data_IF_795610275933
#
_entry.id   IF_795610275933
#
_cell.length_a   1.000
_cell.length_b   1.000
_cell.length_c   1.000
_cell.angle_alpha   90.00
_cell.angle_beta   90.00
_cell.angle_gamma   90.00
#
_symmetry.space_group_name_H-M   'P 1'
#
loop_
_entity.id
_entity.type
_entity.pdbx_description
1 polymer ?
#
# COMPACT_ATOMS: atom_id res chain seq x y z
N UNK A 1 1.80 19.83 -1.06
CA UNK A 1 0.08 20.43 -0.68
C UNK A 1 -1.04 20.87 -1.66
N UNK A 2 -2.15 20.22 -1.99
CA UNK A 2 -2.98 20.96 -3.04
C UNK A 2 -3.74 21.14 -2.09
N UNK A 3 -4.91 22.01 -2.89
CA UNK A 3 -6.25 22.69 -2.89
C UNK A 3 -7.41 22.11 -4.02
N UNK A 4 -7.94 21.62 -3.87
CA UNK A 4 -9.26 21.66 -5.41
C UNK A 4 -8.47 21.18 -6.56
N UNK A 5 -7.46 20.48 -6.26
CA UNK A 5 -6.07 20.22 -7.16
C UNK A 5 -5.07 21.06 -7.26
N UNK A 6 -5.42 22.38 -6.86
CA UNK A 6 -4.33 23.40 -7.80
C UNK A 6 -2.69 23.59 -6.22
N UNK A 7 -2.17 23.14 -7.02
CA UNK A 7 -0.80 23.17 -5.91
C UNK A 7 -0.31 24.51 -5.21
N UNK A 8 -0.79 24.27 -3.82
CA UNK A 8 -0.02 25.38 -2.78
C UNK A 8 1.05 25.26 -2.02
N UNK A 9 1.87 24.34 -2.40
CA UNK A 9 3.61 24.48 -1.97
C UNK A 9 3.96 22.51 -2.28
N UNK A 10 4.93 23.02 -3.07
CA UNK A 10 5.26 21.31 -3.56
C UNK A 10 7.17 21.71 -3.42
N UNK A 11 7.90 20.16 -3.66
CA UNK A 11 9.31 20.25 -3.95
C UNK A 11 9.36 18.81 -3.72
N UNK A 12 9.85 18.29 -5.04
CA UNK A 12 10.64 17.26 -5.39
C UNK A 12 8.90 16.44 -5.46
N UNK A 13 7.89 16.44 -5.94
CA UNK A 13 6.58 16.17 -6.12
C UNK A 13 6.37 15.57 -6.58
N UNK A 14 7.12 15.71 -7.60
CA UNK A 14 6.74 14.75 -8.89
C UNK A 14 7.91 13.74 -8.95
N UNK A 15 8.79 13.44 -8.13
CA UNK A 15 9.66 12.58 -8.18
C UNK A 15 9.24 11.41 -7.04
N UNK A 16 9.17 9.89 -7.64
CA UNK A 16 9.06 8.58 -7.25
C UNK A 16 10.24 8.57 -5.93
N UNK A 17 9.53 8.22 -4.83
CA UNK A 17 10.49 8.57 -3.02
C UNK A 17 9.59 6.53 -2.99
N UNK A 18 10.77 5.86 -2.39
CA UNK A 18 9.85 4.71 -1.42
C UNK A 18 8.83 5.14 -0.42
N UNK A 19 7.50 4.89 -0.80
CA UNK A 19 6.29 5.05 0.34
C UNK A 19 5.91 4.21 1.83
N UNK A 20 6.80 2.74 1.87
CA UNK A 20 6.14 1.81 2.70
C UNK A 20 4.27 1.33 2.08
N UNK A 21 3.79 1.29 3.17
CA UNK A 21 2.24 0.71 2.98
C UNK A 21 1.43 2.10 2.29
N UNK A 22 1.54 2.89 1.96
CA UNK A 22 1.38 4.33 1.63
C UNK A 22 0.50 3.49 0.24
N UNK A 23 1.32 2.70 -0.72
CA UNK A 23 0.74 2.30 -1.81
C UNK A 23 -0.39 0.99 -1.61
N UNK A 24 -0.97 1.25 -1.31
CA UNK A 24 -2.58 0.60 -0.45
C UNK A 24 -3.45 1.36 -0.93
N UNK A 25 -3.44 2.54 -1.06
CA UNK A 25 -3.75 3.61 -1.66
C UNK A 25 -4.56 2.73 -2.76
N UNK A 26 -3.29 2.49 -4.02
CA UNK A 26 -3.80 1.81 -5.57
C UNK A 26 -4.82 0.39 -4.97
N UNK A 27 -4.53 -0.05 -4.52
CA UNK A 27 -5.66 -1.43 -3.93
C UNK A 27 -6.83 -0.87 -3.93
N UNK A 28 -6.83 0.07 -3.04
CA UNK A 28 -8.29 0.93 -2.55
C UNK A 28 -8.72 1.37 -3.41
N UNK A 29 -8.25 2.14 -3.88
CA UNK A 29 -8.82 3.09 -5.05
C UNK A 29 -9.42 1.72 -6.98
N UNK A 30 -8.96 0.99 -6.95
CA UNK A 30 -9.19 -0.37 -7.35
C UNK A 30 -10.66 -0.73 -7.14
N UNK A 31 -10.19 -1.37 -5.59
CA UNK A 31 -12.03 -1.79 -4.85
C UNK A 31 -12.87 -1.02 -5.11
N UNK A 32 -12.81 0.42 -4.82
CA UNK A 32 -13.72 1.22 -4.12
C UNK A 32 -14.26 1.68 -5.77
N UNK A 33 -13.95 1.78 -6.83
CA UNK A 33 -13.59 1.62 -8.20
C UNK A 33 -14.96 0.61 -8.62
N UNK A 34 -14.36 -0.61 -8.50
CA UNK A 34 -15.54 -1.48 -8.86
C UNK A 34 -16.56 -2.13 -8.16
N UNK A 35 -16.29 -1.83 -6.72
CA UNK A 35 -17.50 -1.47 -5.67
C UNK A 35 -18.80 -0.42 -6.57
N UNK A 36 -18.37 0.82 -6.90
CA UNK A 36 -18.58 1.91 -6.99
C UNK A 36 -19.24 1.42 -8.12
N UNK A 37 -18.90 0.64 -9.21
CA UNK A 37 -19.47 -0.22 -10.74
C UNK A 37 -20.34 -1.17 -10.47
N UNK A 38 -20.56 -1.37 -8.96
CA UNK A 38 -21.35 -2.83 -9.30
C UNK A 38 -21.26 -3.54 -9.83
N UNK A 39 -19.34 -4.28 -9.61
CA UNK A 39 -19.11 -5.38 -10.33
C UNK A 39 -18.75 -6.05 -9.07
N UNK A 40 -18.58 -6.05 -7.86
CA UNK A 40 -18.73 -6.47 -6.19
C UNK A 40 -19.26 -5.87 -5.20
N UNK A 41 -19.45 -5.74 -3.84
CA UNK A 41 -20.17 -5.32 -3.18
C UNK A 41 -19.38 -5.55 -2.02
N UNK A 42 -19.00 -4.75 -0.46
CA UNK A 42 -18.32 -4.58 0.75
C UNK A 42 -18.90 -5.68 1.35
N UNK A 43 -20.03 -6.32 1.37
CA UNK A 43 -20.31 -7.71 1.96
C UNK A 43 -19.64 -8.72 1.61
N UNK A 44 -19.42 -9.10 0.04
CA UNK A 44 -18.39 -10.34 -0.48
C UNK A 44 -17.66 -11.25 0.97
N UNK A 45 -17.64 -12.06 1.06
CA UNK A 45 -16.94 -12.80 1.72
C UNK A 45 -15.98 -13.14 0.89
N UNK A 46 -15.11 -13.28 1.24
CA UNK A 46 -13.61 -13.74 0.97
C UNK A 46 -12.53 -15.26 2.03
N UNK A 47 -12.03 -15.62 1.39
CA UNK A 47 -11.00 -16.43 2.59
C UNK A 47 -9.79 -16.28 2.70
N UNK A 48 -8.82 -16.18 3.80
CA UNK A 48 -7.74 -16.05 3.84
C UNK A 48 -6.98 -17.80 3.61
N UNK A 49 -6.31 -17.71 2.62
CA UNK A 49 -5.51 -18.76 2.19
C UNK A 49 -3.48 -18.21 2.71
N UNK A 50 -2.84 -19.66 2.39
CA UNK A 50 -1.39 -19.39 2.75
C UNK A 50 -0.88 -18.73 2.16
N UNK A 51 -1.03 -18.25 0.91
CA UNK A 51 -0.50 -17.33 0.14
C UNK A 51 -0.61 -16.08 0.17
N UNK A 52 -1.38 -15.66 1.08
CA UNK A 52 -1.96 -14.44 1.63
C UNK A 52 -1.15 -13.83 2.77
N UNK A 53 -0.64 -14.89 3.19
CA UNK A 53 -0.03 -14.56 4.90
C UNK A 53 1.74 -13.76 4.99
N UNK A 54 1.16 -12.70 5.70
CA UNK A 54 2.51 -11.61 5.06
C UNK A 54 2.86 -11.15 6.79
N UNK A 55 3.96 -10.84 7.03
CA UNK A 55 4.21 -10.36 8.16
C UNK A 55 3.73 -9.02 8.61
N UNK A 56 3.57 -8.62 9.72
CA UNK A 56 3.11 -7.34 10.55
C UNK A 56 3.58 -6.17 9.50
N UNK A 57 2.79 -4.87 9.72
CA UNK A 57 1.55 -4.87 10.34
C UNK A 57 0.32 -5.69 9.92
N UNK A 58 -0.22 -5.87 10.81
CA UNK A 58 -1.85 -6.83 10.53
C UNK A 58 -1.69 -7.77 11.83
N UNK A 59 -2.68 -8.16 11.72
CA UNK A 59 -3.76 -9.38 12.29
C UNK A 59 -4.03 -10.71 12.13
N UNK A 60 -4.68 -10.53 10.20
CA UNK A 60 -5.06 -11.51 9.82
C UNK A 60 -3.91 -12.69 9.67
N UNK A 61 -2.46 -12.37 9.42
CA UNK A 61 -1.88 -13.39 9.44
C UNK A 61 -1.92 -14.82 10.35
N UNK A 62 -2.91 -14.28 11.77
CA UNK A 62 -2.71 -15.25 13.06
C UNK A 62 -4.21 -15.74 12.69
N UNK A 63 -4.84 -15.54 11.72
CA UNK A 63 -6.55 -16.32 12.21
C UNK A 63 -5.81 -17.76 11.43
N UNK A 64 -7.09 -18.44 11.66
CA UNK A 64 -7.45 -19.57 10.91
C UNK A 64 -7.30 -19.88 9.38
N UNK A 65 -6.58 -20.98 8.73
CA UNK A 65 -6.47 -20.85 7.48
C UNK A 65 -8.65 -21.23 6.85
N UNK A 66 -8.61 -20.65 5.30
CA UNK A 66 -9.71 -20.72 4.98
C UNK A 66 -10.65 -19.74 5.92
N UNK A 67 -10.43 -19.31 6.91
CA UNK A 67 -11.17 -18.18 7.61
C UNK A 67 -12.02 -17.20 6.75
N UNK A 68 -13.00 -16.59 6.79
CA UNK A 68 -14.03 -16.07 6.11
C UNK A 68 -14.07 -14.34 6.72
N UNK A 69 -13.36 -13.69 5.36
CA UNK A 69 -13.17 -12.00 5.91
C UNK A 69 -14.12 -11.28 4.87
N UNK A 70 -14.86 -10.18 4.79
CA UNK A 70 -15.68 -9.52 4.19
C UNK A 70 -14.52 -8.20 3.65
N UNK A 71 -15.94 -7.90 2.20
CA UNK A 71 -14.50 -7.00 1.65
C UNK A 71 -14.20 -6.00 2.25
N UNK A 72 -15.15 -5.32 3.29
CA UNK A 72 -15.26 -4.12 4.17
C UNK A 72 -14.51 -4.10 5.24
N UNK A 73 -14.08 -5.70 5.69
CA UNK A 73 -13.28 -5.84 6.78
C UNK A 73 -11.68 -6.07 6.21
N UNK A 74 -11.21 -6.96 4.70
CA UNK A 74 -10.14 -6.83 3.95
C UNK A 74 -9.62 -5.35 3.79
N UNK A 75 -10.65 -4.28 3.74
CA UNK A 75 -10.22 -3.03 3.16
C UNK A 75 -9.79 -2.10 4.77
N UNK A 76 -10.69 -2.39 5.24
CA UNK A 76 -11.16 -1.69 6.62
C UNK A 76 -9.59 -1.95 7.59
N UNK A 77 -9.33 -3.54 7.68
CA UNK A 77 -7.55 -3.56 8.19
C UNK A 77 -6.07 -3.30 7.18
N UNK A 78 -6.57 -3.04 6.03
CA UNK A 78 -5.70 -3.06 4.72
C UNK A 78 -5.24 -1.27 5.41
N UNK A 79 -6.09 -0.81 5.77
CA UNK A 79 -5.91 0.56 5.66
C UNK A 79 -5.64 1.30 7.08
N UNK A 80 -6.50 1.17 7.81
CA UNK A 80 -6.56 1.46 9.37
C UNK A 80 -5.73 0.74 10.38
N UNK A 81 -5.03 -0.37 10.07
CA UNK A 81 -3.78 -1.15 10.82
C UNK A 81 -2.86 -1.46 9.48
N UNK A 82 -2.75 -1.11 8.65
CA UNK A 82 -1.50 -1.47 7.60
C UNK A 82 -1.75 -2.91 7.64
N UNK A 83 -2.82 -3.96 7.58
CA UNK A 83 -2.56 -5.18 7.82
C UNK A 83 -1.92 -5.79 6.44
N UNK A 84 -0.97 -6.39 6.41
CA UNK A 84 -0.21 -6.88 4.89
C UNK A 84 -0.83 -8.23 4.72
N UNK A 85 -1.39 -9.21 5.12
CA UNK A 85 -2.22 -10.15 4.72
C UNK A 85 -2.97 -9.84 4.32
N UNK A 86 -4.58 -8.49 4.59
CA UNK A 86 -5.34 -8.17 4.15
C UNK A 86 -4.89 -7.54 2.95
N UNK A 87 -3.94 -7.28 2.47
CA UNK A 87 -3.09 -6.13 1.54
C UNK A 87 -3.00 -7.38 0.53
N UNK A 88 -2.46 -8.23 0.44
CA UNK A 88 -2.05 -9.24 -0.27
C UNK A 88 -3.59 -10.35 -1.03
N UNK A 89 -4.40 -10.26 0.27
CA UNK A 89 -5.71 -11.06 -0.29
C UNK A 89 -6.47 -10.31 -1.33
N UNK A 90 -6.30 -9.09 -1.13
CA UNK A 90 -7.14 -7.94 -2.41
C UNK A 90 -6.07 -7.52 -3.05
N UNK A 91 -4.83 -7.84 -3.50
CA UNK A 91 -3.93 -7.49 -4.55
C UNK A 91 -4.38 -9.08 -5.21
N UNK A 92 -4.09 -10.33 -4.73
CA UNK A 92 -4.88 -11.11 -5.54
C UNK A 92 -6.25 -11.37 -6.09
N UNK A 93 -7.06 -10.94 -5.36
CA UNK A 93 -8.41 -10.58 -5.66
C UNK A 93 -8.64 -9.67 -6.91
N UNK A 94 -7.94 -8.50 -7.14
CA UNK A 94 -8.07 -7.44 -8.35
C UNK A 94 -6.91 -7.61 -9.26
N UNK A 95 -6.16 -8.26 -9.09
CA UNK A 95 -5.02 -8.83 -10.13
C UNK A 95 -4.21 -7.80 -9.91
N UNK A 96 -2.95 -7.93 -10.00
CA UNK A 96 -1.35 -7.23 -9.65
C UNK A 96 -1.61 -6.07 -11.16
N UNK A 97 -1.66 -6.54 -11.95
CA UNK A 97 -1.72 -5.14 -13.12
C UNK A 97 -2.56 -4.15 -13.05
N UNK A 98 -4.06 -4.45 -12.70
CA UNK A 98 -4.94 -3.62 -12.41
C UNK A 98 -4.65 -2.64 -11.23
N UNK A 99 -3.99 -3.02 -10.44
CA UNK A 99 -3.18 -2.14 -9.37
C UNK A 99 -2.39 -1.51 -9.81
N UNK A 100 -1.39 -2.47 -10.35
CA UNK A 100 -0.45 -1.24 -10.75
C UNK A 100 -0.31 -0.22 -12.22
N UNK A 101 -1.38 0.07 -12.65
CA UNK A 101 -1.93 0.58 -13.91
C UNK A 101 -2.66 1.87 -12.57
N UNK A 102 -3.45 1.24 -11.87
CA UNK A 102 -3.86 2.54 -11.08
C UNK A 102 -2.56 2.79 -9.82
N UNK A 103 -1.83 2.51 -9.91
CA UNK A 103 -0.64 3.10 -9.36
C UNK A 103 0.55 3.41 -10.24
N UNK A 104 0.60 3.91 -11.78
CA UNK A 104 1.08 4.40 -12.45
C UNK A 104 2.80 3.27 -12.38
N UNK A 105 3.00 2.53 -12.21
CA UNK A 105 3.84 1.48 -12.34
C UNK A 105 4.13 0.33 -12.92
N UNK A 106 5.39 -0.09 -13.08
CA UNK A 106 5.35 -1.54 -14.45
C UNK A 106 4.43 -2.33 -13.14
N UNK A 107 3.84 -3.40 -13.87
CA UNK A 107 3.72 -4.52 -13.19
C UNK A 107 4.45 -5.60 -12.52
N UNK A 108 5.34 -5.63 -13.50
CA UNK A 108 6.75 -6.20 -12.80
C UNK A 108 7.61 -5.83 -11.83
N UNK A 109 7.29 -4.55 -11.29
CA UNK A 109 7.70 -4.16 -10.49
C UNK A 109 6.86 -3.96 -9.23
N UNK A 110 5.18 -3.84 -9.41
CA UNK A 110 4.57 -4.00 -7.77
C UNK A 110 5.02 -5.46 -7.27
N UNK A 111 5.38 -5.24 -6.20
CA UNK A 111 6.10 -6.64 -5.45
C UNK A 111 4.29 -6.63 -4.50
N UNK A 112 3.64 -7.49 -3.89
CA UNK A 112 3.20 -8.03 -2.85
C UNK A 112 4.03 -7.62 -1.28
N UNK A 113 3.16 -7.89 0.20
CA UNK A 113 3.91 -7.45 1.25
C UNK A 113 4.71 -8.42 1.08
N UNK A 114 4.50 -9.86 0.87
CA UNK A 114 4.93 -11.34 1.08
C UNK A 114 6.11 -11.57 0.50
N UNK A 115 5.93 -10.52 -1.14
CA UNK A 115 6.91 -10.62 -2.01
C UNK A 115 7.98 -9.61 -1.87
N UNK A 116 7.96 -8.59 -1.01
CA UNK A 116 8.82 -7.84 -0.46
C UNK A 116 9.71 -8.19 0.61
N UNK A 117 8.95 -8.84 1.58
CA UNK A 117 9.50 -8.92 3.05
C UNK A 117 10.23 -10.54 2.27
N UNK A 118 10.28 -11.13 1.99
CA UNK A 118 10.67 -12.33 1.17
C UNK A 118 12.22 -12.07 0.45
N UNK A 119 11.93 -10.89 -0.41
CA UNK A 119 13.18 -10.44 -1.08
C UNK A 119 14.65 -9.55 -0.27
N UNK A 120 13.20 -9.02 0.97
CA UNK A 120 14.48 -8.52 2.16
C UNK A 120 14.59 -9.77 3.12
N UNK A 121 14.17 -10.73 3.07
CA UNK A 121 14.77 -11.61 3.70
C UNK A 121 16.25 -12.81 3.20
N UNK A 122 15.91 -12.55 2.47
CA UNK A 122 17.21 -12.82 1.33
C UNK A 122 18.07 -12.42 0.34
N UNK A 123 19.21 -12.12 0.85
CA UNK A 123 19.85 -11.15 0.44
C UNK A 123 20.57 -11.89 -1.58
N UNK A 124 20.43 -13.31 -1.29
CA UNK A 124 21.08 -13.50 -2.79
C UNK A 124 19.27 -13.60 -3.71
N UNK A 125 18.07 -13.37 -3.24
CA UNK A 125 16.70 -13.64 -3.60
C UNK A 125 16.75 -11.89 -4.08
N UNK A 126 17.31 -10.88 -3.31
CA UNK A 126 16.87 -9.67 -3.51
C UNK A 126 17.91 -9.13 -4.89
N UNK A 127 19.34 -9.50 -4.55
CA UNK A 127 20.70 -9.40 -5.35
C UNK A 127 19.97 -9.89 -7.20
N UNK A 128 19.38 -10.81 -7.17
CA UNK A 128 18.75 -11.81 -8.30
C UNK A 128 17.47 -10.67 -8.90
N UNK A 129 16.61 -10.61 -8.05
CA UNK A 129 15.59 -9.83 -8.12
C UNK A 129 15.94 -8.32 -9.04
N UNK A 130 16.76 -7.45 -8.24
CA UNK A 130 17.58 -6.25 -8.62
C UNK A 130 18.07 -6.19 -9.82
N UNK A 131 18.79 -7.18 -10.04
CA UNK A 131 19.77 -7.96 -11.53
C UNK A 131 18.79 -7.70 -12.73
N UNK A 132 17.71 -8.84 -12.42
CA UNK A 132 16.82 -9.23 -13.30
C UNK A 132 16.26 -8.66 -14.22
N UNK A 133 16.02 -8.65 -15.55
CA UNK A 133 15.63 -7.87 -16.25
C UNK A 133 13.68 -8.14 -15.84
N UNK A 134 13.36 -6.89 -16.74
CA UNK A 134 11.78 -6.68 -15.60
C UNK A 134 10.69 -7.66 -15.81
N UNK A 135 10.78 -8.42 -17.12
CA UNK A 135 9.52 -9.70 -17.39
C UNK A 135 10.25 -11.01 -16.22
N UNK A 136 11.41 -11.05 -15.75
CA UNK A 136 12.13 -12.37 -15.10
C UNK A 136 11.68 -11.61 -13.63
N UNK A 137 11.60 -10.37 -13.18
CA UNK A 137 11.16 -9.99 -11.70
C UNK A 137 10.19 -11.04 -11.45
N UNK A 138 8.57 -10.86 -11.69
CA UNK A 138 7.36 -11.52 -10.68
C UNK A 138 7.80 -13.05 -10.70
N UNK A 139 8.73 -14.15 -11.40
CA UNK A 139 8.78 -15.26 -11.14
C UNK A 139 9.55 -15.13 -9.94
N UNK A 140 10.87 -14.22 -10.07
CA UNK A 140 12.12 -14.51 -8.80
C UNK A 140 11.89 -14.07 -7.61
N UNK A 141 10.84 -12.85 -7.44
CA UNK A 141 9.51 -12.49 -6.52
C UNK A 141 8.83 -14.08 -5.60
N UNK A 142 8.17 -14.59 -6.22
CA UNK A 142 6.90 -15.34 -6.73
C UNK A 142 8.36 -16.81 -5.98
N UNK A 143 9.03 -16.94 -6.32
CA UNK A 143 10.40 -18.03 -5.87
C UNK A 143 10.08 -17.87 -4.77
N UNK A 144 10.91 -16.74 -4.40
CA UNK A 144 10.93 -16.16 -2.67
C UNK A 144 10.00 -16.04 -1.98
N UNK A 145 8.85 -16.10 -2.27
CA UNK A 145 7.57 -15.72 -1.80
C UNK A 145 7.37 -17.59 -1.25
N UNK A 146 7.79 -18.31 -1.77
CA UNK A 146 7.33 -20.22 -1.43
C UNK A 146 7.61 -20.01 -0.19
N UNK A 147 8.66 -19.36 0.25
CA UNK A 147 8.54 -20.03 2.32
C UNK A 147 8.28 -18.58 3.06
N UNK A 148 7.55 -18.78 4.42
CA UNK A 148 7.77 -17.57 5.10
C UNK A 148 8.75 -16.46 5.17
N UNK A 149 9.04 -15.40 5.22
CA UNK A 149 9.64 -14.58 5.29
C UNK A 149 10.25 -14.45 7.19
N UNK A 150 11.48 -14.17 7.10
CA UNK A 150 11.86 -14.29 8.65
C UNK A 150 12.26 -12.73 8.88
N UNK A 151 10.90 -12.45 10.08
CA UNK A 151 11.03 -11.04 10.74
C UNK A 151 11.87 -10.39 11.25
N UNK A 152 13.07 -11.38 11.40
CA UNK A 152 14.42 -10.54 11.60
C UNK A 152 15.21 -9.74 10.97
N UNK A 153 15.52 -10.93 9.60
CA UNK A 153 16.14 -10.54 8.27
C UNK A 153 15.34 -9.06 7.51
N UNK A 154 14.08 -9.30 7.59
CA UNK A 154 13.18 -8.40 6.59
C UNK A 154 12.96 -7.07 7.42
N UNK A 155 13.16 -6.78 8.79
CA UNK A 155 13.71 -5.91 9.89
C UNK A 155 14.77 -5.32 9.66
N UNK A 156 15.81 -5.86 9.06
CA UNK A 156 17.45 -5.48 9.72
C UNK A 156 17.47 -4.31 9.01
N UNK A 157 17.28 -3.84 7.87
CA UNK A 157 17.52 -2.45 6.94
C UNK A 157 16.52 -2.72 5.87
N UNK A 158 16.15 -1.22 5.49
CA UNK A 158 15.68 -0.99 3.88
C UNK A 158 17.45 -2.00 3.05
N UNK A 159 16.78 -1.81 1.73
CA UNK A 159 16.90 -2.58 0.74
C UNK A 159 16.70 -1.51 -0.62
N UNK A 160 17.83 -0.65 -0.69
CA UNK A 160 17.27 0.02 -2.23
C UNK A 160 17.37 -0.44 -3.18
N UNK A 161 15.68 -0.04 -4.38
CA UNK A 161 15.28 -0.57 -5.24
C UNK A 161 14.16 -1.53 -5.03
N UNK A 162 13.82 -1.90 -3.92
CA UNK A 162 13.02 -3.15 -3.20
C UNK A 162 11.99 -2.27 -2.46
N UNK A 163 11.21 -1.78 -2.62
CA UNK A 163 10.16 -0.80 -2.29
C UNK A 163 8.99 -0.19 -3.18
N UNK A 164 8.01 0.02 -2.98
CA UNK A 164 6.90 1.05 -3.29
C UNK A 164 7.03 2.23 -3.79
N UNK A 165 7.85 2.40 -5.30
CA UNK A 165 8.09 3.94 -5.48
C UNK A 165 6.86 4.79 -5.90
N UNK A 166 6.67 5.98 -5.75
CA UNK A 166 5.27 6.69 -5.93
C UNK A 166 5.42 8.08 -5.61
N UNK A 167 5.33 8.81 -6.18
CA UNK A 167 5.20 10.27 -6.60
C UNK A 167 4.07 10.78 -5.54
N UNK A 168 4.45 11.75 -4.80
CA UNK A 168 3.81 12.44 -3.99
C UNK A 168 2.45 12.89 -4.37
N UNK A 169 2.24 13.37 -5.86
CA UNK A 169 1.13 13.84 -6.78
C UNK A 169 0.45 12.78 -6.90
N UNK A 170 0.74 11.29 -7.50
CA UNK A 170 -0.02 9.80 -7.25
C UNK A 170 -0.99 9.86 -6.07
N UNK A 171 -0.39 9.76 -5.11
CA UNK A 171 -0.75 9.83 -3.67
C UNK A 171 -2.19 10.36 -3.40
N UNK A 172 -2.00 12.04 -3.71
CA UNK A 172 -2.96 12.69 -3.42
C UNK A 172 -4.30 12.42 -4.67
N UNK A 173 -4.05 12.06 -5.56
CA UNK A 173 -4.54 11.53 -6.48
C UNK A 173 -5.33 10.55 -6.35
N UNK A 174 -4.75 9.62 -5.78
CA UNK A 174 -5.71 8.37 -5.00
C UNK A 174 -6.44 8.43 -3.90
N UNK A 175 -5.95 9.32 -2.94
CA UNK A 175 -6.96 9.94 -1.78
C UNK A 175 -8.08 10.66 -1.55
N UNK A 176 -7.93 11.69 -2.58
CA UNK A 176 -8.71 12.47 -2.33
C UNK A 176 -10.13 11.85 -3.06
N UNK A 177 -10.36 11.54 -3.98
CA UNK A 177 -11.29 10.77 -4.79
C UNK A 177 -11.77 10.01 -3.64
N UNK A 178 -11.57 9.35 -2.60
CA UNK A 178 -11.69 8.39 -1.42
C UNK A 178 -11.85 9.32 -0.37
N UNK A 179 -11.76 9.99 -0.23
CA UNK A 179 -11.57 10.76 1.31
C UNK A 179 -12.96 10.47 2.36
N UNK A 180 -14.03 10.51 1.80
CA UNK A 180 -15.22 10.00 2.91
C UNK A 180 -15.32 8.60 2.79
N UNK A 181 -14.49 7.46 2.24
CA UNK A 181 -14.47 6.52 2.85
C UNK A 181 -14.34 6.09 4.48
N UNK A 182 -15.23 5.64 5.14
CA UNK A 182 -15.10 5.45 6.57
C UNK A 182 -13.24 4.94 7.22
N UNK A 183 -12.85 3.60 6.39
CA UNK A 183 -12.29 3.11 6.80
C UNK A 183 -10.75 4.36 6.88
N UNK A 184 -10.65 4.97 6.19
CA UNK A 184 -9.55 5.68 5.85
C UNK A 184 -9.86 7.13 6.73
N UNK A 185 -10.80 6.99 7.96
CA UNK A 185 -11.07 8.23 9.06
C UNK A 185 -11.04 7.76 10.33
N UNK A 186 -10.55 6.26 10.30
CA UNK A 186 -10.44 5.34 11.26
C UNK A 186 -9.35 5.63 11.97
N UNK A 187 -8.32 6.11 11.76
CA UNK A 187 -6.43 6.13 11.84
C UNK A 187 -6.37 7.14 11.09
N UNK A 188 -6.44 8.54 12.27
CA UNK A 188 -5.84 9.81 11.06
C UNK A 188 -4.41 10.17 11.38
N UNK A 189 -3.94 9.45 11.89
CA UNK A 189 -2.62 9.31 11.65
C UNK A 189 -1.85 10.79 12.42
N UNK A 190 -0.71 11.52 11.61
CA UNK A 190 -0.17 12.68 12.43
C UNK A 190 -1.36 13.96 12.40
N UNK A 191 -2.83 13.62 11.65
CA UNK A 191 -3.86 14.76 11.29
C UNK A 191 -4.68 14.41 12.60
N UNK A 192 -4.66 13.75 13.89
CA UNK A 192 -5.14 13.53 14.56
C UNK A 192 -5.15 15.09 15.35
N UNK A 193 -6.55 15.32 15.35
CA UNK A 193 -7.09 16.48 16.49
C UNK A 193 -7.11 18.38 14.86
N UNK A 194 -6.71 17.76 13.78
CA UNK A 194 -7.04 18.33 12.81
C UNK A 194 -8.52 18.53 12.36
N UNK A 195 -9.44 17.72 12.76
CA UNK A 195 -10.81 17.48 12.17
C UNK A 195 -10.93 16.38 11.91
N UNK A 196 -11.98 16.10 10.86
CA UNK A 196 -12.14 14.77 10.03
C UNK A 196 -10.98 14.57 8.68
N UNK A 197 -10.68 13.16 8.92
CA UNK A 197 -9.02 12.98 8.13
C UNK A 197 -9.22 12.07 7.21
N UNK A 198 -8.46 11.66 6.13
CA UNK A 198 -8.69 10.69 5.68
C UNK A 198 -6.95 10.68 5.31
N UNK A 199 -6.73 9.48 5.37
CA UNK A 199 -5.36 9.25 5.86
C UNK A 199 -4.76 7.38 5.22
N UNK A 200 -3.50 7.71 4.73
CA UNK A 200 -2.34 6.45 4.75
C UNK A 200 -1.28 7.36 4.61
N UNK A 201 -0.36 6.61 5.47
CA UNK A 201 0.71 6.23 5.12
C UNK A 201 1.46 4.89 5.43
N UNK A 202 2.96 5.00 4.90
CA UNK A 202 3.90 4.05 4.48
C UNK A 202 4.75 4.19 6.20
N UNK A 203 5.73 2.81 6.34
CA UNK A 203 7.17 3.16 6.80
C UNK A 203 8.03 1.94 6.67
N UNK A 204 9.09 1.90 6.98
CA UNK A 204 10.14 1.02 7.07
C UNK A 204 11.43 1.26 7.37
N UNK A 205 12.90 0.83 7.55
CA UNK A 205 13.74 0.93 8.04
C UNK A 205 14.52 1.84 7.04
N UNK A 206 14.29 3.23 7.56
CA UNK A 206 14.53 4.46 6.88
C UNK A 206 13.43 4.96 5.76
N UNK A 207 12.35 4.54 5.37
CA UNK A 207 11.32 5.12 4.63
C UNK A 207 10.59 5.77 5.76
N UNK A 208 9.56 6.49 5.11
CA UNK A 208 8.43 7.42 5.85
C UNK A 208 8.01 8.05 5.08
N UNK A 209 6.30 7.19 4.79
CA UNK A 209 5.58 8.26 4.17
C UNK A 209 4.29 8.84 5.29
N UNK A 210 3.76 9.77 4.82
CA UNK A 210 2.46 10.68 5.67
C UNK A 210 1.20 11.07 4.29
N UNK A 211 0.34 10.77 3.84
CA UNK A 211 -0.60 10.85 3.01
C UNK A 211 -2.09 11.26 3.84
N UNK A 212 -2.49 12.88 3.83
CA UNK A 212 -3.97 13.10 4.36
C UNK A 212 -4.57 13.72 3.12
N UNK A 213 -5.84 13.54 3.23
CA UNK A 213 -6.83 14.45 3.03
C UNK A 213 -7.70 15.15 3.70
N UNK A 214 -7.76 16.17 3.49
CA UNK A 214 -8.90 17.13 5.21
C UNK A 214 -9.71 17.79 3.62
N UNK A 215 -10.41 19.07 4.88
CA UNK A 215 -11.46 19.57 4.36
C UNK A 215 -11.03 21.38 5.27
N UNK A 216 -10.66 22.43 4.40
CA UNK A 216 -10.32 23.85 4.80
C UNK A 216 -12.11 23.88 5.70
N UNK A 217 -12.21 25.41 6.20
CA UNK A 217 -13.07 26.38 6.38
C UNK A 217 -13.89 26.30 5.44
N UNK A 218 -14.01 26.44 4.11
CA UNK A 218 -15.10 26.79 3.46
C UNK A 218 -15.37 25.26 2.80
N UNK A 219 -14.98 24.32 3.32
CA UNK A 219 -15.32 22.53 3.16
C UNK A 219 -14.23 22.11 1.52
N UNK A 220 -13.67 22.78 1.12
CA UNK A 220 -12.58 22.32 -0.12
C UNK A 220 -12.15 20.99 0.20
N UNK A 221 -11.84 20.56 -0.51
CA UNK A 221 -10.47 19.32 -0.74
C UNK A 221 -9.32 19.75 -0.40
N UNK A 222 -8.39 19.31 0.61
CA UNK A 222 -7.01 20.01 0.93
C UNK A 222 -6.16 18.21 0.76
N UNK A 223 -5.22 17.98 0.18
CA UNK A 223 -4.51 17.21 0.22
C UNK A 223 -3.10 17.80 0.94
N UNK A 224 -2.34 16.92 1.72
CA UNK A 224 -0.83 16.74 2.04
C UNK A 224 -0.25 15.65 2.00
N UNK A 225 1.03 15.66 1.24
CA UNK A 225 1.39 14.38 1.49
C UNK A 225 3.17 15.18 1.65
N UNK A 226 3.78 14.15 1.86
CA UNK A 226 5.43 13.76 2.10
C UNK A 226 5.75 12.62 2.04
N UNK A 227 6.67 12.42 1.60
CA UNK A 227 7.78 10.98 1.72
C UNK A 227 9.47 11.76 2.41
N UNK A 228 9.74 11.17 3.23
CA UNK A 228 11.35 11.33 3.68
C UNK A 228 11.41 9.74 3.57
N UNK A 229 12.75 9.54 2.55
CA UNK A 229 14.01 8.48 2.36
C UNK A 229 14.85 8.80 3.21
N UNK A 230 15.86 8.26 3.67
CA UNK A 230 17.19 8.54 4.79
C UNK A 230 18.04 7.30 3.42
N UNK A 231 19.11 8.49 2.86
CA UNK A 231 20.41 7.52 2.34
C UNK A 231 21.02 6.92 3.49
N UNK A 232 21.11 5.08 2.83
CA UNK A 232 22.45 4.65 3.58
C UNK A 232 23.61 4.36 3.32
#
# INVERSE_FOLDING_TARGET
MTREGEVLAAGGAAHPLAVGSAFKLGILSVLARDVRAGKTDWDRVLRLGESHRSLPSGRLQDFPDEAPVTLHTAALLMIAESDNTATDLLLDLLGRDTVAEELEIAPEALLSTREFFALKSDPAAAQAWLDAEPQDRPAIAAEAALMPPDPAAAAARSVPGIEWYLPLERLCALLVPMAELPMLQLNPGPAYGLGPAAYKGGSEPGVLNFTVALRDAEERPLCAALTVNVRG
#
